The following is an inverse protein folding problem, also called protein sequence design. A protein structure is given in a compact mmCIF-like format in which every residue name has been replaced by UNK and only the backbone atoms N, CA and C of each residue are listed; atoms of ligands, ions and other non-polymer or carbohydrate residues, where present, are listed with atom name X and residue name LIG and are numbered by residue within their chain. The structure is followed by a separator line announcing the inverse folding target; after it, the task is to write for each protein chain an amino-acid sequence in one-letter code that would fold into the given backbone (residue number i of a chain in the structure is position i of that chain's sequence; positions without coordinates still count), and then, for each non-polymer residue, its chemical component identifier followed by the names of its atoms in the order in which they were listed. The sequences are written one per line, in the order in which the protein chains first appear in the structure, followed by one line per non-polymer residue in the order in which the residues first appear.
data_IF_551672522823
#
_entry.id   IF_551672522823
#
_cell.length_a   1.000
_cell.length_b   1.000
_cell.length_c   1.000
_cell.angle_alpha   90.00
_cell.angle_beta   90.00
_cell.angle_gamma   90.00
#
_symmetry.space_group_name_H-M   'P 1'
#
loop_
_entity.id
_entity.type
_entity.pdbx_description
1 polymer ?
#
# COMPACT_ATOMS: atom_id res chain seq x y z
N UNK A 1 -72.27 -0.46 -49.85
CA UNK A 1 -70.64 -0.48 -50.50
C UNK A 1 -70.02 0.95 -49.48
N UNK A 2 -70.39 2.29 -49.60
CA UNK A 2 -69.86 3.68 -48.71
C UNK A 2 -70.30 3.60 -47.24
N UNK A 3 -71.41 2.75 -46.85
CA UNK A 3 -71.83 3.10 -45.50
C UNK A 3 -70.78 2.01 -44.68
N UNK A 4 -70.45 0.90 -45.67
CA UNK A 4 -69.56 0.20 -44.55
C UNK A 4 -67.88 0.92 -44.54
N UNK A 5 -67.77 1.41 -45.78
CA UNK A 5 -66.51 1.78 -45.35
C UNK A 5 -66.48 2.85 -44.36
N UNK A 6 -67.21 3.90 -44.00
CA UNK A 6 -67.11 4.86 -42.91
C UNK A 6 -66.94 3.99 -41.32
N UNK A 7 -67.54 2.48 -41.42
CA UNK A 7 -67.93 1.63 -40.09
C UNK A 7 -66.15 0.95 -40.41
N UNK A 8 -65.80 0.75 -41.49
CA UNK A 8 -64.46 0.03 -41.36
C UNK A 8 -63.12 1.53 -40.99
N UNK A 9 -63.74 2.46 -41.05
CA UNK A 9 -62.46 3.76 -40.97
C UNK A 9 -62.73 4.20 -39.35
N UNK A 10 -64.06 4.43 -39.08
CA UNK A 10 -63.72 4.45 -37.80
C UNK A 10 -63.67 3.38 -36.93
N UNK A 11 -63.56 2.06 -37.52
CA UNK A 11 -62.91 0.83 -36.17
C UNK A 11 -61.57 0.98 -36.61
N UNK A 12 -60.86 1.61 -37.90
CA UNK A 12 -59.35 1.71 -37.54
C UNK A 12 -59.07 2.88 -37.59
N UNK A 13 -59.71 3.81 -36.93
CA UNK A 13 -59.12 5.12 -35.96
C UNK A 13 -58.89 4.84 -34.43
N UNK A 14 -60.27 3.56 -33.65
CA UNK A 14 -59.97 3.55 -32.61
C UNK A 14 -59.50 2.31 -32.46
N UNK A 15 -58.49 1.24 -33.33
CA UNK A 15 -57.66 0.68 -32.79
C UNK A 15 -56.28 1.38 -33.47
N UNK A 16 -55.99 2.58 -33.73
CA UNK A 16 -54.62 2.70 -33.15
C UNK A 16 -54.83 3.70 -31.85
N UNK A 17 -55.26 4.08 -31.46
CA UNK A 17 -55.63 4.43 -30.10
C UNK A 17 -55.35 3.27 -28.94
N UNK A 18 -55.33 2.26 -29.42
CA UNK A 18 -55.00 0.96 -28.99
C UNK A 18 -53.54 0.73 -28.98
N UNK A 19 -52.58 1.38 -29.68
CA UNK A 19 -51.34 1.43 -30.11
C UNK A 19 -50.73 1.35 -28.49
N UNK A 20 -50.05 0.27 -27.82
CA UNK A 20 -48.99 0.14 -27.08
C UNK A 20 -48.58 1.72 -26.18
N UNK A 21 -49.23 1.74 -24.77
CA UNK A 21 -48.30 2.68 -24.45
C UNK A 21 -46.70 1.75 -24.06
N UNK A 22 -46.28 1.92 -23.86
CA UNK A 22 -44.90 1.23 -23.90
C UNK A 22 -44.95 0.98 -22.76
N UNK A 23 -45.36 0.04 -21.85
CA UNK A 23 -44.97 -0.02 -20.50
C UNK A 23 -43.77 0.61 -19.85
N UNK A 24 -43.77 1.66 -19.09
CA UNK A 24 -42.33 2.28 -19.10
C UNK A 24 -42.06 1.05 -17.87
N UNK A 25 -42.03 0.46 -17.70
CA UNK A 25 -41.63 -0.77 -16.81
C UNK A 25 -39.71 -0.82 -16.81
N UNK A 26 -39.10 0.27 -17.43
CA UNK A 26 -37.76 0.06 -17.68
C UNK A 26 -37.21 1.85 -17.75
N UNK A 27 -37.91 2.88 -18.14
CA UNK A 27 -37.55 4.19 -17.40
C UNK A 27 -37.17 4.79 -16.36
N UNK A 28 -36.75 5.21 -15.92
CA UNK A 28 -36.34 5.80 -14.21
C UNK A 28 -35.85 4.65 -13.60
N UNK A 29 -35.72 3.76 -13.59
CA UNK A 29 -35.14 2.39 -12.68
C UNK A 29 -33.78 3.21 -12.64
N UNK A 30 -33.08 3.45 -13.01
CA UNK A 30 -31.88 3.99 -13.00
C UNK A 30 -31.63 5.55 -12.27
N UNK A 31 -30.70 5.20 -11.39
CA UNK A 31 -30.72 6.83 -10.29
C UNK A 31 -29.51 6.91 -10.05
N UNK A 32 -28.87 8.46 -10.93
CA UNK A 32 -27.68 9.14 -10.61
C UNK A 32 -27.48 8.82 -8.68
N UNK A 33 -26.12 8.50 -8.99
CA UNK A 33 -25.43 8.05 -7.61
C UNK A 33 -23.69 8.53 -7.55
N UNK A 34 -23.44 9.44 -6.87
CA UNK A 34 -22.71 10.47 -7.03
C UNK A 34 -21.57 9.71 -6.06
N UNK A 35 -20.62 9.21 -5.75
CA UNK A 35 -19.69 8.44 -5.38
C UNK A 35 -18.86 9.50 -4.43
N UNK A 36 -18.04 8.99 -3.20
CA UNK A 36 -17.43 10.44 -2.76
C UNK A 36 -16.02 10.73 -3.21
N UNK A 37 -15.65 11.54 -3.13
CA UNK A 37 -14.36 12.72 -3.92
C UNK A 37 -13.43 13.07 -2.79
N UNK A 38 -12.11 12.80 -2.97
CA UNK A 38 -11.38 13.34 -1.86
C UNK A 38 -10.70 14.16 -2.62
N UNK A 39 -10.17 15.73 -1.24
CA UNK A 39 -9.58 16.56 -2.15
C UNK A 39 -8.11 16.56 -0.44
N UNK A 40 -7.32 16.15 -0.80
CA UNK A 40 -5.87 15.76 0.05
C UNK A 40 -5.33 17.31 0.83
N UNK A 41 -4.86 17.92 2.24
CA UNK A 41 -4.14 18.70 2.22
C UNK A 41 -2.59 18.55 2.50
N UNK A 42 -1.99 19.20 1.67
CA UNK A 42 -0.81 18.34 1.36
C UNK A 42 -0.49 17.15 1.04
N UNK A 43 1.08 16.46 1.09
CA UNK A 43 1.48 15.01 0.62
C UNK A 43 0.42 14.32 0.52
N UNK A 44 0.58 13.25 -0.55
CA UNK A 44 -0.30 12.03 0.06
C UNK A 44 1.26 10.76 0.48
N UNK A 45 2.43 11.17 0.30
CA UNK A 45 3.47 10.73 0.54
C UNK A 45 4.80 11.35 1.70
N UNK A 46 4.68 10.92 2.80
CA UNK A 46 5.14 11.97 3.91
C UNK A 46 6.50 11.34 3.78
N UNK A 47 7.73 11.41 4.02
CA UNK A 47 9.25 10.95 5.03
C UNK A 47 9.27 11.74 6.12
N UNK A 48 9.13 10.97 7.29
CA UNK A 48 8.63 11.63 8.23
C UNK A 48 10.15 11.18 9.21
N UNK A 49 11.45 12.08 9.73
CA UNK A 49 12.34 11.77 10.71
C UNK A 49 12.40 11.32 12.11
N UNK A 50 12.65 10.23 12.47
CA UNK A 50 12.46 10.11 14.04
C UNK A 50 12.25 11.00 14.63
N UNK A 51 11.89 11.19 15.97
CA UNK A 51 11.40 12.08 16.82
C UNK A 51 10.65 13.09 16.64
N UNK A 52 10.20 13.47 15.39
CA UNK A 52 9.65 15.00 15.27
C UNK A 52 8.06 14.34 15.33
N UNK A 53 7.16 15.23 15.69
CA UNK A 53 5.94 15.33 16.16
C UNK A 53 5.35 15.45 14.76
N UNK A 54 3.98 14.55 14.70
CA UNK A 54 3.43 14.59 13.42
C UNK A 54 1.55 14.26 14.09
N UNK A 55 1.32 15.56 13.34
CA UNK A 55 -0.40 15.64 13.01
C UNK A 55 -0.97 15.22 11.03
N UNK A 56 -1.57 13.96 11.59
CA UNK A 56 -2.18 14.28 9.51
C UNK A 56 -2.89 15.71 9.33
N UNK A 57 -3.05 16.04 8.57
CA UNK A 57 -3.35 17.09 8.13
C UNK A 57 -4.44 16.70 7.39
N UNK A 58 -5.20 15.75 7.02
CA UNK A 58 -5.81 15.08 6.60
C UNK A 58 -6.90 15.54 5.68
N UNK A 59 -7.63 14.97 4.83
CA UNK A 59 -8.21 15.43 3.42
C UNK A 59 -9.33 15.90 4.09
N UNK A 60 -10.33 16.62 3.09
CA UNK A 60 -12.02 16.63 2.39
C UNK A 60 -12.60 15.92 1.54
N UNK A 61 -13.67 15.43 2.22
CA UNK A 61 -14.88 14.20 1.51
C UNK A 61 -15.93 15.35 0.99
N UNK A 62 -16.17 15.03 -0.43
CA UNK A 62 -17.51 15.82 -1.11
C UNK A 62 -18.33 14.54 -1.65
N UNK A 63 -19.58 14.76 -1.92
CA UNK A 63 -20.65 13.98 -2.83
C UNK A 63 -21.35 15.34 -3.47
N UNK A 64 -21.31 15.48 -4.64
CA UNK A 64 -21.56 16.12 -6.24
C UNK A 64 -21.67 17.76 -4.92
N UNK A 65 -20.31 18.25 -4.53
CA UNK A 65 -20.19 19.15 -4.24
C UNK A 65 -20.27 19.44 -2.70
N UNK A 66 -21.14 18.91 -2.28
CA UNK A 66 -21.66 18.67 -0.54
C UNK A 66 -20.35 18.05 0.42
N UNK A 67 -19.98 18.72 1.58
CA UNK A 67 -18.98 18.01 2.13
C UNK A 67 -19.84 16.87 3.11
N UNK A 68 -19.18 15.83 3.00
CA UNK A 68 -19.78 14.61 3.94
C UNK A 68 -18.36 14.01 4.89
N UNK A 69 -18.98 13.54 5.66
CA UNK A 69 -17.92 13.15 6.88
C UNK A 69 -16.87 11.97 6.94
N UNK A 70 -15.60 11.68 7.17
CA UNK A 70 -15.15 10.99 6.86
C UNK A 70 -14.39 10.27 8.55
N UNK A 71 -14.23 9.12 8.19
CA UNK A 71 -13.75 8.17 8.93
C UNK A 71 -12.34 7.52 8.70
N UNK A 72 -11.21 8.49 9.67
CA UNK A 72 -10.09 7.82 9.62
C UNK A 72 -9.28 6.62 10.36
N UNK A 73 -8.44 6.04 9.83
CA UNK A 73 -7.61 4.74 10.41
C UNK A 73 -6.48 4.65 10.25
N UNK A 74 -5.34 4.23 10.78
CA UNK A 74 -3.83 4.03 10.99
C UNK A 74 -3.73 2.79 11.16
N UNK A 75 -2.99 1.97 9.66
CA UNK A 75 -2.06 0.88 9.85
C UNK A 75 -0.88 0.81 10.02
N UNK A 76 -0.23 0.40 10.62
CA UNK A 76 1.22 0.85 10.66
C UNK A 76 1.71 -0.88 10.08
N UNK A 77 2.94 -1.10 9.17
CA UNK A 77 3.02 -2.33 8.41
C UNK A 77 3.97 -3.64 8.93
N UNK A 78 4.84 -2.83 9.90
CA UNK A 78 5.75 -4.11 10.75
C UNK A 78 5.38 -4.25 12.16
N UNK A 79 4.30 -3.16 12.70
CA UNK A 79 4.37 -3.47 13.70
C UNK A 79 2.68 -4.09 14.17
N UNK A 80 1.84 -3.71 12.98
CA UNK A 80 0.48 -4.78 13.10
C UNK A 80 -0.69 -3.98 13.53
N UNK A 81 -1.78 -4.45 13.01
CA UNK A 81 -2.95 -3.72 13.99
C UNK A 81 -3.42 -2.44 13.13
N UNK A 82 -3.80 -1.95 14.04
CA UNK A 82 -4.98 -0.71 13.76
C UNK A 82 -4.92 0.26 14.59
N UNK A 83 -5.10 1.68 14.75
CA UNK A 83 -4.55 2.74 15.62
C UNK A 83 -5.46 3.73 14.93
N UNK A 84 -5.27 4.70 15.60
CA UNK A 84 -6.45 6.54 15.51
C UNK A 84 -4.99 7.32 14.97
N UNK A 85 -4.17 7.10 15.47
CA UNK A 85 -3.18 8.40 14.99
C UNK A 85 -1.21 7.19 14.47
N UNK A 86 -0.75 8.06 14.10
CA UNK A 86 0.69 7.72 13.26
C UNK A 86 1.43 7.70 14.60
N UNK A 87 1.62 6.54 14.92
CA UNK A 87 2.76 6.28 16.70
C UNK A 87 3.99 6.86 16.58
N UNK A 88 4.99 6.40 17.18
CA UNK A 88 6.39 7.37 17.71
C UNK A 88 7.78 6.30 16.90
N UNK A 89 6.96 5.08 16.61
CA UNK A 89 7.85 3.68 16.86
C UNK A 89 8.28 3.80 14.82
N UNK A 90 9.43 3.73 14.50
CA UNK A 90 9.36 3.63 13.40
C UNK A 90 8.88 2.76 12.69
N UNK A 91 7.92 2.76 11.26
CA UNK A 91 6.96 2.24 10.54
C UNK A 91 6.66 3.03 9.46
N UNK A 92 6.06 2.06 8.22
CA UNK A 92 5.00 2.73 7.56
C UNK A 92 4.11 2.85 8.37
N UNK A 93 3.13 3.50 8.19
CA UNK A 93 1.92 3.77 8.37
C UNK A 93 1.08 4.17 7.42
N UNK A 94 0.00 3.49 6.96
CA UNK A 94 -1.05 4.18 6.20
C UNK A 94 -2.26 4.36 6.89
N UNK A 95 -2.51 6.08 6.46
CA UNK A 95 -3.49 6.21 7.11
C UNK A 95 -4.57 6.38 6.41
N UNK A 96 -5.93 5.59 6.18
CA UNK A 96 -6.94 5.26 5.58
C UNK A 96 -8.24 5.97 5.84
N UNK A 97 -8.11 6.90 4.91
CA UNK A 97 -9.83 7.58 4.85
C UNK A 97 -11.10 7.56 3.95
N UNK A 98 -12.16 6.76 4.93
CA UNK A 98 -13.36 6.40 3.89
C UNK A 98 -14.99 7.33 4.43
N UNK A 99 -15.05 7.81 3.84
CA UNK A 99 -16.67 8.42 3.46
C UNK A 99 -17.24 7.72 2.63
N UNK A 100 -19.05 7.37 3.06
CA UNK A 100 -19.80 7.17 2.60
C UNK A 100 -21.39 7.95 2.12
N UNK A 101 -21.63 8.13 0.87
CA UNK A 101 -22.18 8.39 -0.25
C UNK A 101 -23.78 8.82 0.53
N UNK A 102 -24.63 9.44 0.74
CA UNK A 102 -26.05 9.10 1.17
C UNK A 102 -27.04 8.25 0.67
N UNK A 103 -26.25 7.09 -0.93
CA UNK A 103 -27.05 6.30 -1.21
C UNK A 103 -26.38 4.74 -0.30
N UNK A 104 -24.90 4.98 0.67
CA UNK A 104 -24.75 3.94 1.44
C UNK A 104 -23.59 3.50 0.75
N UNK A 105 -22.73 3.97 -0.46
CA UNK A 105 -22.01 3.41 -0.94
C UNK A 105 -20.38 4.13 -0.39
N UNK A 106 -19.18 3.07 -0.19
CA UNK A 106 -17.95 4.06 0.52
C UNK A 106 -17.38 4.58 -0.76
N UNK A 107 -16.32 5.20 -0.61
CA UNK A 107 -14.80 5.38 -1.02
C UNK A 107 -13.61 5.96 -0.25
N UNK A 108 -12.63 5.31 -0.65
CA UNK A 108 -11.52 5.52 0.28
C UNK A 108 -10.38 5.97 -0.08
N UNK A 109 -9.60 6.99 0.39
CA UNK A 109 -8.43 7.33 -0.09
C UNK A 109 -7.24 6.96 1.01
N UNK A 110 -6.13 7.19 0.79
CA UNK A 110 -5.09 6.98 1.89
C UNK A 110 -3.45 7.35 1.94
N UNK A 111 -3.20 8.56 2.75
CA UNK A 111 -1.82 8.66 2.53
C UNK A 111 -0.75 7.38 3.58
N UNK A 112 0.19 7.64 2.96
CA UNK A 112 1.49 6.86 3.21
C UNK A 112 2.28 7.68 4.18
N UNK A 113 3.03 7.30 5.02
CA UNK A 113 3.84 7.63 6.39
C UNK A 113 5.33 6.91 6.47
N UNK A 114 5.90 7.43 6.02
CA UNK A 114 7.74 6.74 6.30
C UNK A 114 8.04 7.45 7.90
N UNK A 115 7.54 7.00 8.68
CA UNK A 115 8.59 7.13 10.01
C UNK A 115 9.82 6.73 10.48
N UNK A 116 11.13 7.31 10.36
CA UNK A 116 12.48 6.09 9.82
C UNK A 116 13.04 7.06 10.20
N UNK A 117 13.87 6.45 11.37
CA UNK A 117 15.20 7.01 11.41
C UNK A 117 16.62 6.57 10.71
N UNK A 118 17.83 7.69 10.84
CA UNK A 118 18.55 7.71 9.54
C UNK A 118 20.29 7.05 10.51
N UNK A 119 20.37 5.66 10.55
CA UNK A 119 22.02 5.58 11.11
C UNK A 119 23.06 5.89 10.05
N UNK A 120 24.73 6.10 10.80
CA UNK A 120 25.19 6.74 9.99
C UNK A 120 25.89 5.10 9.15
N UNK A 121 25.83 4.01 9.45
CA UNK A 121 25.70 2.94 9.39
C UNK A 121 27.00 2.29 9.47
N UNK A 122 27.59 2.86 10.64
CA UNK A 122 28.70 2.76 11.29
C UNK A 122 28.81 1.82 12.71
N UNK A 123 27.16 2.57 13.32
CA UNK A 123 26.91 2.24 15.03
C UNK A 123 25.04 2.16 14.73
N UNK A 124 24.63 2.59 13.72
CA UNK A 124 23.51 2.08 12.95
C UNK A 124 23.33 1.84 11.59
N UNK A 125 22.20 0.46 11.38
CA UNK A 125 21.86 0.25 10.62
C UNK A 125 20.37 0.96 10.41
N UNK A 126 19.56 1.49 10.70
CA UNK A 126 18.42 2.40 10.51
C UNK A 126 18.52 3.04 9.79
N UNK A 127 16.96 2.55 8.56
CA UNK A 127 17.01 3.89 7.26
C UNK A 127 15.70 3.33 6.84
N UNK A 128 15.26 3.92 6.07
CA UNK A 128 15.10 4.15 4.96
C UNK A 128 15.45 3.68 3.86
N UNK A 129 15.50 2.84 3.14
CA UNK A 129 16.18 2.56 1.96
C UNK A 129 15.45 2.11 0.59
N UNK A 130 15.78 2.67 -0.27
CA UNK A 130 15.83 2.13 -1.90
C UNK A 130 16.64 0.94 -2.43
N UNK A 131 15.56 -0.28 -3.09
CA UNK A 131 15.95 -1.43 -2.89
C UNK A 131 16.26 -1.86 -4.74
N UNK A 132 17.35 -2.85 -4.78
CA UNK A 132 17.57 -3.42 -5.82
C UNK A 132 17.72 -4.67 -6.01
N UNK A 133 16.86 -5.47 -6.61
CA UNK A 133 17.03 -6.88 -6.09
C UNK A 133 17.32 -8.04 -7.59
N UNK A 134 18.37 -8.89 -7.04
CA UNK A 134 18.59 -9.76 -8.52
C UNK A 134 18.02 -10.93 -8.30
N UNK A 135 17.48 -11.69 -8.75
CA UNK A 135 17.15 -13.49 -8.45
C UNK A 135 17.90 -14.00 -9.21
N UNK A 136 18.41 -15.34 -8.97
CA UNK A 136 18.82 -16.66 -8.60
C UNK A 136 20.42 -16.24 -9.68
N UNK A 137 21.02 -15.46 -9.06
CA UNK A 137 22.63 -14.54 -9.94
C UNK A 137 22.03 -14.57 -11.45
N UNK A 138 21.53 -13.63 -11.66
CA UNK A 138 20.56 -12.98 -13.23
C UNK A 138 21.61 -11.85 -13.42
N UNK A 139 22.02 -11.88 -14.53
CA UNK A 139 23.10 -10.82 -15.11
C UNK A 139 23.10 -9.26 -14.95
N UNK A 140 21.82 -9.19 -14.94
CA UNK A 140 21.51 -7.41 -14.48
C UNK A 140 19.94 -7.97 -13.24
N UNK A 141 19.96 -6.62 -12.46
CA UNK A 141 18.78 -6.40 -11.39
C UNK A 141 17.30 -6.46 -12.59
N UNK A 142 16.43 -7.60 -12.18
CA UNK A 142 15.24 -7.65 -12.28
C UNK A 142 14.08 -5.89 -12.20
N UNK A 143 14.59 -6.03 -10.81
CA UNK A 143 14.20 -4.71 -10.18
C UNK A 143 15.34 -3.79 -9.51
N UNK A 144 15.41 -2.22 -9.91
CA UNK A 144 15.77 -1.21 -9.51
C UNK A 144 15.22 -0.66 -9.14
N UNK A 145 16.15 0.12 -7.77
CA UNK A 145 15.51 1.52 -7.36
C UNK A 145 13.79 1.72 -6.96
N UNK A 146 13.90 0.35 -5.89
CA UNK A 146 12.38 0.31 -5.56
C UNK A 146 12.25 0.84 -4.08
N UNK A 147 11.30 1.81 -3.63
CA UNK A 147 10.58 2.45 -2.55
C UNK A 147 9.20 1.68 -1.73
N UNK A 148 9.69 1.09 -0.45
CA UNK A 148 10.81 1.30 0.19
C UNK A 148 11.68 -0.26 0.79
N UNK A 149 12.12 0.02 1.32
CA UNK A 149 12.35 -1.27 2.40
C UNK A 149 12.78 -0.20 4.06
N UNK A 150 12.35 -0.66 4.96
CA UNK A 150 12.45 -0.18 6.15
C UNK A 150 13.45 -0.88 6.99
N UNK A 151 14.34 -0.71 7.51
CA UNK A 151 15.20 -1.40 8.76
C UNK A 151 14.92 0.05 9.98
N UNK A 152 14.53 -1.16 11.03
CA UNK A 152 14.28 -0.47 11.86
C UNK A 152 14.97 -1.31 13.42
N UNK A 153 15.32 -0.41 14.27
CA UNK A 153 15.33 -1.01 15.73
C UNK A 153 13.99 -1.63 16.33
N UNK A 154 14.55 -3.24 16.11
CA UNK A 154 13.32 -3.88 17.24
C UNK A 154 13.00 -3.07 18.70
N UNK A 155 11.84 -3.10 19.37
CA UNK A 155 11.44 -2.37 20.32
C UNK A 155 12.14 -3.16 21.11
N UNK A 156 12.59 -2.43 22.63
CA UNK A 156 13.25 -3.62 23.78
C UNK A 156 14.72 -3.90 23.61
N UNK A 157 15.51 -3.58 22.42
CA UNK A 157 16.34 -4.18 21.87
C UNK A 157 17.46 -2.90 21.63
N UNK A 158 19.15 -2.96 22.17
CA UNK A 158 19.89 -1.94 21.66
C UNK A 158 20.32 -2.01 19.99
N UNK A 159 20.76 -3.15 19.71
CA UNK A 159 21.91 -3.74 18.61
C UNK A 159 20.92 -4.71 17.64
N UNK A 160 19.38 -5.21 18.04
CA UNK A 160 18.59 -5.91 16.79
C UNK A 160 18.10 -4.98 16.11
N UNK A 161 18.00 -5.17 14.83
CA UNK A 161 16.70 -4.36 13.59
C UNK A 161 16.19 -5.75 12.97
N UNK A 162 14.96 -5.25 12.24
CA UNK A 162 13.95 -5.58 11.65
C UNK A 162 13.75 -4.84 10.31
N UNK A 163 14.11 -5.84 9.31
CA UNK A 163 13.67 -5.29 8.26
C UNK A 163 12.03 -5.77 7.56
N UNK A 164 11.54 -4.81 7.15
CA UNK A 164 10.10 -5.09 6.22
C UNK A 164 10.09 -5.89 5.42
N UNK A 165 11.11 -6.48 5.01
CA UNK A 165 10.94 -7.46 3.53
C UNK A 165 11.99 -8.12 3.17
N UNK A 166 12.58 -9.20 3.76
CA UNK A 166 13.45 -10.09 3.80
C UNK A 166 13.62 -10.53 2.66
N UNK A 167 12.81 -10.24 1.43
CA UNK A 167 13.16 -10.56 -0.42
C UNK A 167 13.46 -9.17 -0.82
N UNK A 168 13.52 -8.10 -0.23
CA UNK A 168 14.18 -6.93 -0.76
C UNK A 168 12.73 -6.04 -1.80
N UNK A 169 11.73 -6.21 -1.60
CA UNK A 169 10.69 -5.79 -1.94
C UNK A 169 10.29 -6.79 -3.32
N UNK A 170 10.74 -8.25 -3.86
CA UNK A 170 10.79 -8.44 -5.32
C UNK A 170 9.15 -8.73 -4.88
N UNK A 171 7.84 -8.97 -4.22
CA UNK A 171 6.64 -9.86 -4.88
C UNK A 171 5.72 -8.08 -4.55
N UNK A 172 6.24 -7.42 -3.50
CA UNK A 172 5.36 -6.34 -2.84
C UNK A 172 5.20 -5.01 -3.80
N UNK A 173 6.81 -4.68 -3.74
CA UNK A 173 7.24 -3.56 -4.85
C UNK A 173 7.81 -4.33 -6.23
N UNK A 174 8.46 -4.71 -6.91
CA UNK A 174 8.94 -5.42 -7.90
C UNK A 174 7.44 -5.70 -8.75
N UNK A 175 7.09 -6.72 -8.67
CA UNK A 175 5.96 -7.32 -8.75
C UNK A 175 4.33 -6.73 -8.67
N UNK A 176 4.28 -5.87 -7.40
CA UNK A 176 3.97 -4.37 -7.46
C UNK A 176 1.95 -5.43 -7.24
N UNK A 177 2.12 -6.51 -6.16
CA UNK A 177 1.47 -7.47 -5.35
C UNK A 177 1.19 -6.65 -4.28
N UNK A 178 1.67 -5.79 -3.46
CA UNK A 178 1.25 -5.62 -2.54
C UNK A 178 1.45 -6.17 -1.30
N UNK A 179 1.13 -5.16 0.05
CA UNK A 179 1.71 -5.64 1.20
C UNK A 179 1.14 -6.99 1.82
N UNK A 180 0.39 -7.45 1.25
CA UNK A 180 -0.01 -9.19 1.25
C UNK A 180 1.19 -10.02 0.82
N UNK A 181 1.99 -9.19 0.08
CA UNK A 181 3.06 -10.44 -0.40
C UNK A 181 4.24 -9.86 0.40
N UNK A 182 5.04 -9.06 1.53
CA UNK A 182 6.27 -8.94 1.78
C UNK A 182 6.20 -9.99 2.50
N UNK A 183 7.83 -10.10 2.88
CA UNK A 183 8.71 -10.63 3.67
C UNK A 183 8.83 -10.44 4.97
N UNK A 184 7.89 -9.55 5.76
CA UNK A 184 8.59 -9.14 7.28
C UNK A 184 8.77 -10.65 8.08
N UNK A 185 9.64 -9.89 9.72
CA UNK A 185 10.01 -10.81 10.15
C UNK A 185 11.37 -11.32 10.68
N UNK A 186 12.08 -10.43 9.90
CA UNK A 186 13.37 -10.76 9.58
C UNK A 186 14.39 -9.89 10.93
N UNK A 187 14.93 -10.92 12.09
CA UNK A 187 15.68 -9.88 12.75
C UNK A 187 17.13 -10.02 12.65
N UNK A 188 17.96 -9.14 12.44
CA UNK A 188 19.35 -8.34 12.35
C UNK A 188 20.05 -8.41 13.74
N UNK A 189 20.66 -9.38 14.82
CA UNK A 189 21.41 -8.62 15.35
C UNK A 189 22.82 -8.15 15.12
N UNK A 190 23.54 -7.24 15.11
CA UNK A 190 24.74 -6.62 14.99
C UNK A 190 25.82 -6.48 15.98
N UNK A 191 26.20 -7.59 15.85
CA UNK A 191 28.04 -7.79 17.05
C UNK A 191 28.89 -6.81 16.55
N UNK A 192 29.22 -6.79 15.73
CA UNK A 192 29.75 -5.39 15.12
C UNK A 192 29.97 -5.09 13.44
N UNK A 193 29.02 -3.77 13.42
CA UNK A 193 28.23 -3.32 12.27
C UNK A 193 30.04 -2.82 11.62
N UNK A 194 31.13 -1.84 12.24
CA UNK A 194 32.47 -2.06 11.22
C UNK A 194 33.21 -3.44 10.57
N UNK A 195 32.96 -4.29 11.32
CA UNK A 195 32.98 -5.83 11.00
C UNK A 195 32.59 -6.45 10.21
N UNK A 196 31.20 -6.00 9.63
CA UNK A 196 30.38 -7.16 9.24
C UNK A 196 29.93 -7.79 9.75
N UNK A 197 29.33 -8.25 10.97
CA UNK A 197 29.45 -9.13 11.99
C UNK A 197 28.24 -8.84 12.57
N UNK A 198 27.17 -9.94 11.80
CA UNK A 198 26.26 -9.60 12.03
C UNK A 198 25.02 -11.51 12.07
N UNK A 199 24.21 -11.71 13.62
CA UNK A 199 23.48 -12.86 13.49
C UNK A 199 22.16 -12.68 13.09
N UNK A 200 21.63 -13.50 12.26
CA UNK A 200 19.98 -13.69 11.87
C UNK A 200 19.06 -14.30 12.56
N UNK A 201 18.60 -13.76 13.11
CA UNK A 201 17.18 -14.14 13.84
C UNK A 201 15.56 -13.75 13.31
N UNK A 202 14.10 -14.03 14.05
CA UNK A 202 12.87 -14.03 13.57
C UNK A 202 12.86 -15.42 12.97
N UNK A 203 11.44 -15.01 12.05
CA UNK A 203 10.69 -15.83 11.51
C UNK A 203 10.13 -15.73 10.35
N UNK A 204 11.09 -14.92 9.20
CA UNK A 204 10.24 -14.07 8.36
C UNK A 204 10.06 -15.38 7.00
N UNK A 205 8.66 -14.89 6.35
CA UNK A 205 8.16 -15.71 5.47
C UNK A 205 7.69 -14.84 4.63
N UNK A 206 7.34 -15.19 3.22
CA UNK A 206 6.71 -14.28 2.17
C UNK A 206 4.85 -14.90 2.63
N UNK A 207 4.42 -13.49 3.09
CA UNK A 207 2.89 -13.87 3.61
C UNK A 207 2.14 -14.68 2.66
N UNK A 208 1.09 -13.62 1.33
CA UNK A 208 0.84 -14.37 0.55
C UNK A 208 0.85 -15.61 0.15
N UNK A 209 2.31 -16.09 0.02
CA UNK A 209 2.97 -17.13 -0.55
C UNK A 209 3.05 -18.23 0.57
N UNK A 210 3.14 -17.96 1.77
CA UNK A 210 4.22 -18.86 2.90
C UNK A 210 5.61 -18.83 2.14
N UNK A 211 5.71 -19.69 3.23
CA UNK A 211 7.40 -20.27 3.23
C UNK A 211 8.20 -19.51 3.54
N UNK A 212 9.16 -20.45 4.69
CA UNK A 212 10.01 -19.38 5.64
C UNK A 212 11.22 -19.06 4.53
N UNK A 213 11.94 -17.75 5.15
CA UNK A 213 12.93 -16.76 4.45
C UNK A 213 14.12 -17.21 5.00
N UNK A 214 15.51 -17.69 4.58
CA UNK A 214 16.18 -18.39 4.97
C UNK A 214 17.27 -16.65 4.65
N UNK A 215 17.60 -16.27 5.69
CA UNK A 215 19.06 -15.15 5.40
C UNK A 215 20.30 -15.99 5.57
N UNK A 216 21.25 -15.42 4.46
CA UNK A 216 22.50 -16.09 4.26
C UNK A 216 23.85 -15.36 4.83
N UNK A 217 23.67 -13.68 3.81
CA UNK A 217 24.90 -12.61 4.58
C UNK A 217 23.90 -11.08 4.51
N UNK A 218 24.66 -10.74 4.69
CA UNK A 218 24.63 -9.13 4.94
C UNK A 218 25.53 -8.43 5.44
N UNK A 219 25.86 -7.35 4.59
CA UNK A 219 27.01 -6.46 4.84
C UNK A 219 26.56 -5.36 4.46
N UNK A 220 27.39 -4.32 5.05
CA UNK A 220 27.20 -3.28 5.25
C UNK A 220 28.59 -1.68 4.54
N UNK A 221 28.11 -1.11 4.03
CA UNK A 221 29.35 -0.40 3.10
C UNK A 221 28.83 1.39 3.23
N UNK A 222 29.80 2.04 4.82
CA UNK A 222 29.01 3.37 4.96
C UNK A 222 29.77 4.06 4.00
N UNK A 223 30.76 4.33 3.17
CA UNK A 223 31.32 4.68 1.81
C UNK A 223 30.30 5.19 0.49
N UNK A 224 29.63 4.09 0.41
CA UNK A 224 28.74 3.82 -0.66
C UNK A 224 27.38 3.89 -0.05
N UNK A 225 27.16 3.69 1.31
CA UNK A 225 25.74 4.44 1.86
C UNK A 225 25.06 2.94 1.28
N UNK A 226 25.27 2.15 1.23
CA UNK A 226 24.56 0.75 1.15
C UNK A 226 24.40 -0.69 2.35
N UNK A 227 23.50 -1.30 1.89
CA UNK A 227 23.60 -2.32 2.62
C UNK A 227 23.58 -3.56 1.84
N UNK A 228 23.87 -4.76 1.37
CA UNK A 228 23.66 -5.80 0.78
C UNK A 228 23.42 -7.19 1.04
N UNK A 229 22.32 -7.63 1.27
CA UNK A 229 21.73 -8.84 1.64
C UNK A 229 21.59 -9.88 1.01
N UNK A 230 21.85 -11.22 1.27
CA UNK A 230 21.06 -12.69 0.23
C UNK A 230 20.44 -13.08 1.45
N UNK A 231 19.11 -13.38 0.87
CA UNK A 231 18.27 -14.16 1.02
C UNK A 231 17.65 -15.93 0.17
N UNK A 232 17.12 -16.08 0.95
CA UNK A 232 16.35 -17.40 -0.13
C UNK A 232 15.08 -17.92 0.49
N UNK A 233 14.68 -18.25 -0.31
CA UNK A 233 12.93 -18.66 -0.40
C UNK A 233 12.23 -19.44 -1.48
N UNK A 234 11.97 -21.15 -0.82
CA UNK A 234 12.09 -21.59 -1.59
C UNK A 234 13.44 -22.07 -2.62
N UNK A 235 12.98 -22.30 -3.90
CA UNK A 235 14.32 -22.71 -4.41
C UNK A 235 14.90 -21.34 -5.25
N UNK A 236 14.46 -20.12 -5.03
CA UNK A 236 15.17 -18.78 -5.34
C UNK A 236 15.51 -17.91 -4.43
N UNK A 237 17.05 -17.36 -5.17
CA UNK A 237 17.99 -17.02 -4.22
C UNK A 237 17.68 -15.39 -4.70
N UNK A 238 18.04 -14.21 -4.05
CA UNK A 238 17.91 -13.15 -3.82
C UNK A 238 18.70 -12.15 -3.37
N UNK A 239 19.74 -11.81 -4.01
CA UNK A 239 21.05 -10.51 -3.68
C UNK A 239 20.18 -8.95 -3.43
N UNK A 240 19.74 -8.87 -2.67
CA UNK A 240 19.55 -6.93 -2.39
C UNK A 240 20.47 -6.47 -1.86
N UNK A 241 20.30 -5.54 -2.79
CA UNK A 241 21.29 -4.05 -2.90
C UNK A 241 20.28 -2.90 -2.30
N UNK A 242 20.23 -2.38 -1.13
CA UNK A 242 19.47 -1.68 -0.39
C UNK A 242 20.11 -0.27 -0.35
N UNK A 243 20.19 0.75 -0.91
CA UNK A 243 20.75 1.89 -0.74
C UNK A 243 20.13 3.08 0.04
N UNK A 244 20.91 3.75 1.57
CA UNK A 244 19.94 4.95 2.40
C UNK A 244 19.45 5.59 1.32
N UNK A 245 18.67 5.94 1.84
CA UNK A 245 17.55 7.71 1.24
C UNK A 245 17.90 8.65 2.67
N UNK A 246 18.45 9.70 2.14
CA UNK A 246 18.88 10.84 3.00
C UNK A 246 17.22 11.52 2.84
N UNK A 247 16.62 11.85 3.92
CA UNK A 247 15.04 12.90 4.44
C UNK A 247 15.43 13.43 5.58
#
# INVERSE_FOLDING_TARGET
MKRFIKYIAVAFIGALSLSCEEEKVTEGISEITYFPDFDYKGDELILLPCGTAFTDPGVTASENGTSIPITTSVSPMISGGTSAEVGATPDRYTVNYSAVNKDGYDANASRVIWRACTGDLKTSIEGLYTSTVFRNGASGAQYTNMRYVLIRKKPGTTDTYQISDAIGGWYALGRALGDAYLAPGLEVTANSIPKNDFKFGGAPQVLGFGGPVTPKTLTVDPATKTIVMTTEWNIYSFVTTLKQVSF
#
